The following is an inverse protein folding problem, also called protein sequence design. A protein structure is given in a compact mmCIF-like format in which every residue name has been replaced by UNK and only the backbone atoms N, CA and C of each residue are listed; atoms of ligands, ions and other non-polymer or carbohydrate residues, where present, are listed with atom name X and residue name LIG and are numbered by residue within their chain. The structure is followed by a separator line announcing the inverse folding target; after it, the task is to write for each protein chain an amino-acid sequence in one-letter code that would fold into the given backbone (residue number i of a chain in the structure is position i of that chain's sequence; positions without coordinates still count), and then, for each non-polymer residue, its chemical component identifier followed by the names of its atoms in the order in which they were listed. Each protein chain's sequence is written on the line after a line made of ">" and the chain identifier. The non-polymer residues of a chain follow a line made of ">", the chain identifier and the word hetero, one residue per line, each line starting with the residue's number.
data_IF_032360158963
#
_entry.id   IF_032360158963
#
_cell.length_a   1.000
_cell.length_b   1.000
_cell.length_c   1.000
_cell.angle_alpha   90.00
_cell.angle_beta   90.00
_cell.angle_gamma   90.00
#
_symmetry.space_group_name_H-M   'P 1'
#
loop_
_entity.id
_entity.type
_entity.pdbx_description
1 polymer ?
#
# COMPACT_ATOMS: atom_id res chain seq x y z
N UNK A 1 -51.76 -22.16 56.34
CA UNK A 1 -51.23 -22.39 54.93
C UNK A 1 -49.84 -22.01 55.12
N UNK A 2 -49.07 -22.89 55.05
CA UNK A 2 -47.61 -22.60 54.89
C UNK A 2 -46.95 -22.04 53.77
N UNK A 3 -46.04 -21.28 53.63
CA UNK A 3 -45.12 -20.91 52.20
C UNK A 3 -44.42 -22.05 52.32
N UNK A 4 -44.03 -21.84 50.99
CA UNK A 4 -43.17 -22.96 50.22
C UNK A 4 -41.72 -22.57 50.51
N UNK A 5 -40.74 -23.08 50.98
CA UNK A 5 -39.18 -23.40 51.14
C UNK A 5 -38.32 -23.64 49.98
N UNK A 6 -37.66 -22.24 49.86
CA UNK A 6 -36.64 -21.94 48.87
C UNK A 6 -35.64 -22.95 49.08
N UNK A 7 -35.27 -24.14 48.20
CA UNK A 7 -33.96 -24.63 48.33
C UNK A 7 -32.53 -23.66 47.74
N UNK A 8 -31.74 -23.47 48.18
CA UNK A 8 -30.35 -22.78 47.53
C UNK A 8 -29.72 -23.60 46.57
N UNK A 9 -29.64 -23.81 45.22
CA UNK A 9 -28.71 -24.01 44.29
C UNK A 9 -27.68 -23.98 44.66
N UNK A 10 -26.66 -24.58 44.88
CA UNK A 10 -25.31 -24.13 44.80
C UNK A 10 -24.78 -24.73 43.62
N UNK A 11 -24.18 -23.32 43.14
CA UNK A 11 -22.82 -23.40 41.76
C UNK A 11 -21.74 -24.13 42.29
N UNK A 12 -21.13 -24.72 41.27
CA UNK A 12 -19.78 -25.13 41.99
C UNK A 12 -18.67 -24.33 41.16
N UNK A 13 -17.45 -23.84 41.86
CA UNK A 13 -16.55 -23.14 41.62
C UNK A 13 -15.39 -23.90 40.19
N UNK A 14 -15.68 -22.31 39.12
CA UNK A 14 -15.20 -22.59 37.83
C UNK A 14 -13.50 -23.35 38.31
N UNK A 15 -13.17 -24.46 37.47
CA UNK A 15 -11.45 -24.74 37.81
C UNK A 15 -10.70 -23.77 37.32
N UNK A 16 -9.86 -23.89 38.63
CA UNK A 16 -8.81 -22.60 38.01
C UNK A 16 -7.64 -23.40 37.22
N UNK A 17 -7.49 -22.33 36.27
CA UNK A 17 -6.56 -22.64 35.12
C UNK A 17 -5.43 -22.85 35.42
N UNK A 18 -4.70 -23.71 35.89
CA UNK A 18 -3.36 -23.84 35.91
C UNK A 18 -2.21 -23.37 35.02
N UNK A 19 -2.25 -22.12 35.26
CA UNK A 19 -0.91 -21.09 34.08
C UNK A 19 -0.03 -22.11 34.81
N UNK A 20 0.91 -22.61 33.26
CA UNK A 20 1.99 -23.39 33.37
C UNK A 20 3.06 -22.63 33.34
N UNK A 21 3.98 -23.04 34.23
CA UNK A 21 4.91 -22.58 35.20
C UNK A 21 5.77 -21.65 34.10
N UNK A 22 5.58 -22.31 32.87
CA UNK A 22 7.14 -21.51 32.23
C UNK A 22 6.81 -19.45 31.66
N UNK A 23 5.69 -19.79 32.07
CA UNK A 23 5.05 -18.41 31.92
C UNK A 23 5.38 -17.27 32.67
N UNK A 24 5.81 -18.20 34.38
CA UNK A 24 6.49 -17.08 35.41
C UNK A 24 7.78 -15.84 34.81
N UNK A 25 8.37 -16.72 34.33
CA UNK A 25 10.06 -16.45 34.49
C UNK A 25 10.24 -15.56 33.05
N UNK A 26 9.04 -14.79 32.34
CA UNK A 26 9.14 -14.16 31.21
C UNK A 26 9.61 -12.61 31.95
N UNK A 27 10.44 -12.10 31.27
CA UNK A 27 11.18 -10.75 31.93
C UNK A 27 9.62 -9.54 31.55
N UNK A 28 9.64 -9.02 32.21
CA UNK A 28 8.61 -8.44 32.47
C UNK A 28 8.55 -7.81 30.87
N UNK A 29 7.24 -7.35 30.30
CA UNK A 29 7.13 -6.94 29.49
C UNK A 29 7.97 -5.45 29.28
N UNK A 30 8.71 -5.13 28.76
CA UNK A 30 9.22 -4.10 28.24
C UNK A 30 8.19 -3.39 27.92
N UNK A 31 7.53 -2.33 28.19
CA UNK A 31 6.24 -1.43 27.61
C UNK A 31 7.11 -0.87 27.09
N UNK A 32 7.59 -1.27 25.93
CA UNK A 32 7.55 -0.36 24.59
C UNK A 32 6.82 0.93 24.70
N UNK A 33 7.18 2.20 24.45
CA UNK A 33 6.86 3.32 24.27
C UNK A 33 5.75 3.33 23.06
N UNK A 34 6.20 2.67 21.88
CA UNK A 34 5.55 1.70 20.97
C UNK A 34 3.87 1.69 20.90
N UNK A 35 3.47 0.55 22.19
CA UNK A 35 2.36 0.50 21.88
C UNK A 35 0.94 1.30 22.10
N UNK A 36 1.75 2.52 22.85
CA UNK A 36 0.73 3.73 23.83
C UNK A 36 0.63 4.27 22.18
N UNK A 37 1.57 4.88 21.41
CA UNK A 37 1.44 5.76 20.48
C UNK A 37 1.13 5.49 19.19
N UNK A 38 0.91 3.78 19.04
CA UNK A 38 0.38 3.11 18.14
C UNK A 38 -0.86 3.32 17.78
N UNK A 39 -1.45 3.26 19.23
CA UNK A 39 -3.41 3.06 19.14
C UNK A 39 -3.81 4.46 18.77
N UNK A 40 -3.11 5.44 19.59
CA UNK A 40 -3.87 7.11 18.84
C UNK A 40 -3.37 7.43 17.48
N UNK A 41 -3.55 6.95 16.30
CA UNK A 41 -3.55 7.39 15.79
C UNK A 41 -4.21 8.60 14.72
N UNK A 42 -3.80 10.30 15.43
CA UNK A 42 -4.22 11.34 14.55
C UNK A 42 -4.20 11.25 13.11
N UNK A 43 -4.91 11.04 12.31
CA UNK A 43 -5.46 11.72 10.93
C UNK A 43 -5.04 12.66 10.66
N UNK A 44 -4.93 13.88 11.63
CA UNK A 44 -3.88 14.85 11.70
C UNK A 44 -2.44 14.85 11.25
N UNK A 45 -2.38 14.05 11.97
CA UNK A 45 -0.59 13.64 11.84
C UNK A 45 -0.08 13.15 10.47
N UNK A 46 -0.99 12.54 9.95
CA UNK A 46 -0.49 11.91 8.42
C UNK A 46 -0.94 12.66 7.54
N UNK A 47 0.01 13.96 7.20
CA UNK A 47 -0.14 14.36 6.57
C UNK A 47 0.97 14.65 4.77
N UNK A 48 0.40 14.97 4.11
CA UNK A 48 1.60 14.54 2.62
C UNK A 48 2.74 14.27 2.99
N UNK A 49 3.52 13.95 2.38
CA UNK A 49 4.74 14.08 2.37
C UNK A 49 5.65 12.89 3.46
N UNK A 50 4.82 13.00 4.30
CA UNK A 50 5.09 12.27 6.09
C UNK A 50 5.66 11.02 5.06
N UNK A 51 6.64 10.42 6.15
CA UNK A 51 7.24 8.95 5.73
C UNK A 51 6.31 8.03 7.30
N UNK A 52 5.51 6.91 6.86
CA UNK A 52 5.09 6.33 8.01
C UNK A 52 5.30 4.98 8.02
N UNK A 53 4.74 4.01 8.98
CA UNK A 53 5.22 2.95 9.02
C UNK A 53 3.96 1.98 9.35
N UNK A 54 3.39 1.00 8.29
CA UNK A 54 2.27 0.49 8.20
C UNK A 54 2.44 -1.03 8.08
N UNK A 55 1.39 -1.94 8.54
CA UNK A 55 1.30 -3.07 7.87
C UNK A 55 0.81 -3.37 6.63
N UNK A 56 1.61 -3.76 5.75
CA UNK A 56 1.34 -4.61 4.62
C UNK A 56 1.44 -5.39 3.85
N UNK A 57 0.36 -6.34 3.13
CA UNK A 57 0.68 -7.63 2.69
C UNK A 57 1.45 -7.51 1.69
N UNK A 58 2.41 -8.99 1.51
CA UNK A 58 3.20 -9.74 0.34
C UNK A 58 2.53 -9.43 -1.07
N UNK A 59 3.49 -9.02 -1.87
CA UNK A 59 2.46 -9.51 -3.02
C UNK A 59 1.92 -11.20 -3.31
N UNK A 60 0.90 -11.18 -3.79
CA UNK A 60 0.46 -12.87 -3.76
C UNK A 60 1.08 -13.31 -5.51
N UNK A 61 0.96 -12.24 -6.32
CA UNK A 61 1.12 -12.19 -7.84
C UNK A 61 2.74 -12.87 -7.99
N UNK A 62 2.66 -14.04 -8.96
CA UNK A 62 4.42 -13.86 -9.55
C UNK A 62 4.75 -12.92 -9.94
N UNK A 63 5.80 -11.92 -9.04
CA UNK A 63 6.65 -10.86 -9.67
C UNK A 63 8.18 -11.07 -10.88
N UNK A 64 8.19 -12.41 -10.91
CA UNK A 64 9.15 -12.50 -11.98
C UNK A 64 8.43 -12.67 -13.33
N UNK A 65 7.19 -12.70 -13.15
CA UNK A 65 6.79 -13.00 -14.88
C UNK A 65 6.43 -11.62 -15.21
N UNK A 66 6.32 -11.43 -16.41
CA UNK A 66 6.00 -10.01 -17.14
C UNK A 66 4.84 -9.43 -16.80
N UNK A 67 4.77 -8.15 -16.64
CA UNK A 67 3.21 -7.79 -16.09
C UNK A 67 1.96 -7.85 -17.41
N UNK A 68 2.30 -8.44 -18.62
CA UNK A 68 1.30 -8.43 -19.31
C UNK A 68 1.50 -10.10 -19.93
N UNK A 69 2.15 -10.94 -19.47
CA UNK A 69 1.87 -12.72 -19.76
C UNK A 69 0.49 -12.90 -18.68
N UNK A 70 0.06 -13.87 -19.47
CA UNK A 70 -1.42 -14.59 -19.20
C UNK A 70 -1.26 -15.28 -17.87
N UNK A 71 -0.01 -15.81 -17.53
CA UNK A 71 0.54 -16.02 -15.68
C UNK A 71 0.47 -15.30 -15.06
N UNK A 72 0.29 -13.70 -14.99
CA UNK A 72 1.05 -12.95 -14.27
C UNK A 72 -0.25 -12.97 -13.06
N UNK A 73 -1.47 -13.55 -13.22
CA UNK A 73 -2.64 -13.70 -12.00
C UNK A 73 -1.92 -14.94 -11.03
N UNK A 74 -1.11 -15.64 -11.22
CA UNK A 74 -0.69 -17.06 -10.82
C UNK A 74 0.00 -16.37 -9.29
N UNK A 75 -0.70 -16.90 -8.31
CA UNK A 75 0.06 -16.75 -7.22
C UNK A 75 0.95 -17.93 -6.84
N UNK A 76 1.85 -17.31 -6.51
CA UNK A 76 3.18 -18.28 -6.09
C UNK A 76 2.84 -19.47 -4.59
N UNK A 77 1.88 -18.68 -4.48
CA UNK A 77 1.67 -19.32 -2.63
C UNK A 77 0.28 -19.93 -2.56
N UNK A 78 0.29 -21.36 -2.49
CA UNK A 78 -0.44 -21.85 -1.52
C UNK A 78 -0.41 -21.61 -0.34
N UNK A 79 -1.17 -20.79 0.73
CA UNK A 79 -0.60 -20.64 1.63
C UNK A 79 -1.13 -19.43 2.17
N UNK A 80 -0.72 -19.24 3.53
CA UNK A 80 -0.78 -17.82 4.28
C UNK A 80 -0.80 -16.81 3.70
N UNK A 81 -1.36 -15.58 3.59
CA UNK A 81 -0.80 -14.27 3.18
C UNK A 81 -0.13 -14.04 4.17
N UNK A 82 1.54 -13.42 3.92
CA UNK A 82 2.31 -13.05 4.97
C UNK A 82 2.09 -11.55 4.80
N UNK A 83 2.20 -10.95 5.80
CA UNK A 83 2.49 -9.35 5.54
C UNK A 83 3.64 -9.03 7.02
N UNK A 84 4.40 -7.74 6.55
CA UNK A 84 5.40 -7.00 7.40
C UNK A 84 4.92 -5.58 7.48
N UNK A 85 5.66 -4.99 8.56
CA UNK A 85 5.51 -3.82 8.24
C UNK A 85 6.18 -3.03 7.10
N UNK A 86 5.64 -2.28 6.29
CA UNK A 86 6.60 -1.33 4.86
C UNK A 86 6.02 0.27 5.34
N UNK A 87 7.48 0.88 5.16
CA UNK A 87 7.44 2.57 4.88
C UNK A 87 6.34 2.79 3.83
N UNK A 88 5.88 4.29 3.77
CA UNK A 88 5.58 4.42 2.95
C UNK A 88 4.82 6.42 2.93
N UNK A 89 5.08 6.39 2.02
CA UNK A 89 5.21 8.11 2.01
C UNK A 89 3.44 8.60 1.34
N UNK A 90 3.19 9.23 3.12
CA UNK A 90 1.92 9.55 2.87
C UNK A 90 1.73 10.99 1.10
N UNK A 91 0.32 10.38 0.31
CA UNK A 91 0.15 11.37 -0.73
C UNK A 91 -0.86 12.49 -0.64
N UNK A 92 -2.07 11.19 -0.28
CA UNK A 92 -3.25 12.08 0.43
C UNK A 92 -4.23 11.87 1.20
N UNK A 93 -5.16 12.61 1.57
CA UNK A 93 -5.94 12.51 2.99
C UNK A 93 -7.39 12.29 2.63
N UNK A 94 -8.22 11.28 3.40
CA UNK A 94 -9.73 11.54 3.10
C UNK A 94 -10.06 11.23 4.50
N UNK A 95 -11.69 10.96 4.72
CA UNK A 95 -12.53 11.11 6.35
C UNK A 95 -11.97 9.69 6.62
N UNK A 96 -11.54 9.00 5.82
CA UNK A 96 -11.40 6.98 6.26
C UNK A 96 -10.15 6.89 6.04
N UNK A 97 -8.94 7.66 6.23
CA UNK A 97 -7.73 7.11 5.98
C UNK A 97 -6.83 8.01 4.82
N UNK A 98 -5.79 7.29 4.31
CA UNK A 98 -4.66 7.82 3.57
C UNK A 98 -4.14 7.21 2.52
N UNK A 99 -3.83 7.45 1.13
CA UNK A 99 -3.39 6.69 0.23
C UNK A 99 -2.14 7.15 0.19
N UNK A 100 -1.22 6.26 0.42
CA UNK A 100 0.31 6.10 0.54
C UNK A 100 1.23 5.38 -0.34
N UNK A 101 2.35 5.82 -1.06
CA UNK A 101 3.30 5.35 -1.63
C UNK A 101 4.05 4.17 -0.75
N UNK A 102 4.37 2.93 -1.12
CA UNK A 102 5.06 1.79 -0.45
C UNK A 102 6.52 1.99 -0.82
N UNK A 103 7.21 1.95 0.31
CA UNK A 103 8.67 1.87 -0.16
C UNK A 103 9.17 0.92 -0.07
N UNK A 104 10.45 0.39 -1.12
CA UNK A 104 10.84 -1.24 -0.71
C UNK A 104 12.59 -0.75 -0.87
N UNK A 105 13.71 -1.79 -0.37
CA UNK A 105 15.06 -1.62 -0.60
C UNK A 105 14.75 -2.64 -1.70
N UNK A 106 15.75 -2.66 -2.95
CA UNK A 106 15.93 -3.46 -4.02
C UNK A 106 17.02 -4.75 -3.90
N UNK A 107 17.11 -4.93 -2.84
CA UNK A 107 18.06 -6.11 -2.04
C UNK A 107 16.94 -7.43 -2.33
N UNK A 108 16.00 -7.21 -2.56
CA UNK A 108 14.37 -8.14 -2.59
C UNK A 108 14.23 -8.60 -3.59
N UNK A 109 14.72 -8.21 -4.55
CA UNK A 109 13.88 -8.49 -6.41
C UNK A 109 14.96 -8.23 -7.18
N UNK A 110 15.21 -9.14 -7.84
CA UNK A 110 16.11 -9.23 -9.26
C UNK A 110 14.57 -8.67 -10.42
N UNK A 111 13.79 -7.90 -10.61
CA UNK A 111 13.00 -7.15 -10.91
C UNK A 111 13.22 -7.38 -12.48
N UNK A 112 12.21 -7.38 -13.22
CA UNK A 112 12.32 -7.12 -14.61
C UNK A 112 12.87 -5.76 -15.07
N UNK A 113 13.22 -5.43 -15.79
CA UNK A 113 13.03 -3.96 -16.43
C UNK A 113 11.97 -3.10 -16.45
N UNK A 114 11.23 -3.63 -16.45
CA UNK A 114 10.32 -2.52 -16.61
C UNK A 114 9.63 -2.50 -15.25
N UNK A 115 9.49 -3.21 -14.49
CA UNK A 115 9.18 -3.03 -13.22
C UNK A 115 10.06 -1.70 -12.42
N UNK A 116 11.56 -1.89 -13.03
CA UNK A 116 12.07 -0.89 -12.29
C UNK A 116 11.73 0.56 -12.64
N UNK A 117 10.92 1.08 -13.96
CA UNK A 117 10.26 1.88 -14.48
C UNK A 117 8.68 2.10 -13.30
N UNK A 118 8.87 1.61 -12.95
CA UNK A 118 7.73 1.87 -12.10
C UNK A 118 8.02 2.38 -10.65
N UNK A 119 9.40 2.12 -10.35
CA UNK A 119 10.04 3.51 -9.06
C UNK A 119 10.29 4.34 -9.20
N UNK A 120 10.71 4.94 -8.48
CA UNK A 120 11.41 6.72 -8.32
C UNK A 120 12.62 5.69 -7.03
N UNK A 121 13.61 6.12 -7.10
CA UNK A 121 14.59 6.25 -6.27
C UNK A 121 14.52 6.96 -5.47
N UNK A 122 14.62 7.11 -4.13
CA UNK A 122 14.80 7.85 -2.95
C UNK A 122 15.43 7.56 -1.74
N UNK A 123 16.30 8.92 -1.28
CA UNK A 123 17.61 8.36 -0.66
C UNK A 123 17.86 9.71 0.55
N UNK A 124 18.45 9.41 1.80
CA UNK A 124 18.64 10.70 2.67
C UNK A 124 20.40 10.86 2.16
N UNK A 125 20.57 10.41 1.08
CA UNK A 125 22.28 11.23 0.32
C UNK A 125 22.26 11.63 -0.95
N UNK A 126 22.43 12.98 -0.36
CA UNK A 126 22.33 13.40 -1.98
C UNK A 126 23.38 13.31 -2.91
N UNK A 127 24.20 12.75 -2.97
CA UNK A 127 25.51 12.51 -3.54
C UNK A 127 24.99 11.46 -4.28
N UNK A 128 23.67 10.13 -4.19
CA UNK A 128 23.74 9.03 -4.72
C UNK A 128 22.65 9.72 -6.36
N UNK A 129 22.78 8.91 -7.70
CA UNK A 129 22.20 9.25 -8.86
C UNK A 129 20.76 8.04 -8.79
N UNK A 130 20.38 6.98 -7.53
CA UNK A 130 19.62 6.44 -8.04
C UNK A 130 19.98 5.31 -9.07
N UNK A 131 18.41 4.68 -9.08
CA UNK A 131 18.81 3.68 -10.32
C UNK A 131 17.38 3.91 -11.44
N UNK A 132 16.36 5.10 -11.05
CA UNK A 132 15.47 4.97 -11.98
C UNK A 132 15.61 6.23 -12.48
N UNK A 133 16.61 6.72 -13.98
CA UNK A 133 17.03 6.99 -14.58
C UNK A 133 15.05 8.12 -15.07
N UNK A 134 14.49 7.43 -15.50
CA UNK A 134 13.40 8.20 -16.13
C UNK A 134 12.76 9.21 -15.18
N UNK A 135 12.95 9.05 -14.13
CA UNK A 135 11.74 9.94 -12.97
C UNK A 135 13.76 11.14 -12.30
N UNK A 136 14.30 10.77 -13.60
CA UNK A 136 15.61 12.14 -12.90
C UNK A 136 16.25 11.99 -11.63
N UNK A 137 16.56 12.90 -11.17
CA UNK A 137 17.54 12.68 -9.64
C UNK A 137 16.49 11.84 -8.42
N UNK A 138 17.23 11.51 -7.80
CA UNK A 138 16.34 10.88 -6.86
C UNK A 138 15.61 11.38 -5.95
N UNK A 139 14.50 11.37 -5.25
CA UNK A 139 13.93 12.37 -4.31
C UNK A 139 14.79 12.49 -2.85
N UNK A 140 14.66 13.58 -2.80
CA UNK A 140 15.41 13.56 -0.66
C UNK A 140 14.65 13.12 0.03
N UNK A 141 14.94 12.41 1.56
CA UNK A 141 14.30 12.56 2.51
C UNK A 141 14.80 12.27 3.53
N UNK A 142 14.58 13.30 4.93
CA UNK A 142 15.16 12.86 6.08
C UNK A 142 14.30 12.13 7.20
N UNK A 143 14.69 11.48 7.54
CA UNK A 143 14.47 10.57 8.86
C UNK A 143 14.89 10.43 10.03
N UNK A 144 13.52 10.26 10.74
CA UNK A 144 14.09 10.75 12.63
C UNK A 144 14.57 9.02 12.47
N UNK A 145 15.79 9.15 13.33
CA UNK A 145 17.30 8.23 13.52
C UNK A 145 16.23 7.05 14.69
N UNK A 146 15.08 7.24 15.16
CA UNK A 146 14.46 5.98 16.01
C UNK A 146 14.10 4.79 14.84
N UNK A 147 14.19 4.79 13.96
CA UNK A 147 13.60 4.10 12.85
C UNK A 147 14.82 3.13 11.77
N UNK A 148 14.69 2.32 11.70
CA UNK A 148 15.65 1.23 10.53
C UNK A 148 15.28 1.44 8.92
N UNK A 149 14.97 2.60 8.28
CA UNK A 149 14.83 3.35 7.18
C UNK A 149 16.03 3.57 6.41
N UNK A 150 16.67 2.32 5.21
CA UNK A 150 17.72 2.38 4.62
C UNK A 150 17.76 3.26 4.00
N UNK A 151 19.03 3.73 3.84
CA UNK A 151 19.43 5.26 3.21
C UNK A 151 19.00 5.37 2.12
N UNK A 152 18.96 4.21 0.88
CA UNK A 152 18.54 4.23 -0.87
C UNK A 152 17.16 3.38 -0.95
N UNK A 153 16.57 3.55 -0.75
CA UNK A 153 14.78 3.43 -1.06
C UNK A 153 13.83 3.48 -2.75
N UNK A 154 13.59 2.73 -2.71
CA UNK A 154 12.58 3.00 -3.93
C UNK A 154 10.99 2.54 -3.64
N UNK A 155 10.21 4.37 -4.06
CA UNK A 155 8.77 4.42 -3.99
C UNK A 155 8.18 3.60 -5.05
N UNK A 156 7.33 2.30 -4.90
CA UNK A 156 7.08 2.05 -5.99
C UNK A 156 4.98 2.40 -6.50
N UNK A 157 5.16 3.55 -7.53
CA UNK A 157 4.30 4.41 -7.82
C UNK A 157 3.20 3.65 -8.57
N UNK A 158 3.19 1.86 -9.18
CA UNK A 158 2.21 0.99 -9.65
C UNK A 158 1.00 0.76 -8.69
N UNK A 159 1.31 0.52 -6.78
CA UNK A 159 0.67 -0.25 -5.78
C UNK A 159 0.43 1.33 -4.93
N UNK A 160 -0.07 2.30 -4.97
CA UNK A 160 -0.73 3.06 -3.92
C UNK A 160 -1.44 2.21 -3.21
N UNK A 161 -0.91 2.36 -2.19
CA UNK A 161 -1.48 1.39 -0.66
C UNK A 161 -2.36 2.08 -0.37
N UNK A 162 -3.93 1.91 -0.34
CA UNK A 162 -4.61 2.78 0.93
C UNK A 162 -4.58 2.23 2.59
N UNK A 163 -4.10 2.76 3.89
CA UNK A 163 -3.90 3.00 5.13
C UNK A 163 -5.43 3.47 5.44
N UNK A 164 -6.31 2.57 5.99
CA UNK A 164 -7.34 2.59 6.80
C UNK A 164 -7.20 3.45 8.26
N UNK A 165 -7.55 4.59 8.89
CA UNK A 165 -7.75 5.22 10.02
C UNK A 165 -7.64 4.00 11.30
N UNK A 166 -8.38 3.24 11.05
CA UNK A 166 -8.33 1.74 12.09
C UNK A 166 -7.00 0.77 12.24
N UNK A 167 -6.22 1.54 11.21
CA UNK A 167 -4.71 0.62 11.15
C UNK A 167 -3.83 0.94 12.10
N UNK A 168 -3.36 -0.22 12.68
CA UNK A 168 -1.48 0.56 12.97
C UNK A 168 -0.53 1.14 12.48
N UNK A 169 -0.91 2.26 12.67
CA UNK A 169 0.22 3.08 11.78
C UNK A 169 1.34 4.02 12.84
N UNK A 170 2.59 4.01 12.67
CA UNK A 170 3.54 4.94 12.97
C UNK A 170 3.52 5.72 12.31
N UNK A 171 3.94 6.94 12.75
CA UNK A 171 3.80 8.50 11.99
C UNK A 171 5.24 9.22 12.22
N UNK A 172 6.00 8.73 13.15
CA UNK A 172 7.45 9.36 12.97
C UNK A 172 8.20 8.97 12.69
N UNK A 173 8.14 8.43 11.67
CA UNK A 173 9.12 8.09 10.43
C UNK A 173 10.31 8.98 10.31
N UNK A 174 9.71 9.94 9.27
CA UNK A 174 10.21 10.98 8.83
C UNK A 174 9.25 11.66 7.51
N UNK A 175 9.90 12.16 6.95
CA UNK A 175 9.54 12.97 5.53
C UNK A 175 10.30 13.44 4.42
N UNK A 176 9.44 13.93 3.15
CA UNK A 176 10.07 14.60 2.47
C UNK A 176 9.66 15.98 2.51
N UNK A 177 10.69 17.10 1.90
CA UNK A 177 10.41 18.02 1.55
C UNK A 177 9.38 18.49 0.87
N UNK A 178 8.79 19.98 0.31
CA UNK A 178 7.57 20.36 -0.72
C UNK A 178 7.76 20.17 -1.79
N UNK A 179 9.43 20.34 -2.45
CA UNK A 179 9.61 20.42 -3.98
C UNK A 179 9.56 18.88 -4.21
N UNK A 180 10.32 18.09 -3.60
CA UNK A 180 10.51 16.77 -3.37
C UNK A 180 8.78 15.86 -3.29
N UNK A 181 7.57 16.47 -2.48
CA UNK A 181 6.53 16.13 -2.74
C UNK A 181 6.04 16.26 -4.07
N UNK A 182 5.99 17.69 -4.61
CA UNK A 182 5.65 18.00 -5.70
C UNK A 182 5.91 16.96 -6.80
N UNK A 183 7.08 16.71 -6.78
CA UNK A 183 8.00 15.97 -7.75
C UNK A 183 7.82 14.37 -7.94
N UNK A 184 7.02 13.89 -6.55
CA UNK A 184 6.82 12.56 -6.26
C UNK A 184 5.29 12.58 -7.02
N UNK A 185 4.13 13.37 -6.83
CA UNK A 185 2.81 13.99 -7.12
C UNK A 185 2.87 13.92 -8.53
N UNK A 186 3.79 15.05 -9.32
CA UNK A 186 3.92 14.92 -10.71
C UNK A 186 4.22 13.33 -11.37
N UNK A 187 5.21 12.62 -11.16
CA UNK A 187 5.55 11.29 -11.52
C UNK A 187 4.62 10.55 -11.16
N UNK A 188 3.91 10.54 -10.13
CA UNK A 188 2.48 9.67 -9.63
C UNK A 188 1.51 9.83 -10.83
N UNK A 189 1.25 11.15 -11.36
CA UNK A 189 0.47 11.47 -12.00
C UNK A 189 0.62 10.91 -13.82
N UNK A 190 2.20 11.08 -13.95
CA UNK A 190 3.11 10.60 -15.27
C UNK A 190 2.39 9.03 -15.36
N UNK A 191 2.55 8.28 -14.60
CA UNK A 191 2.73 6.62 -13.96
C UNK A 191 1.02 6.25 -14.53
N UNK A 192 0.01 7.21 -13.78
CA UNK A 192 -1.11 7.05 -14.07
C UNK A 192 -1.67 6.79 -14.95
N UNK A 193 -1.24 8.12 -15.91
CA UNK A 193 -1.38 8.58 -17.75
C UNK A 193 -1.36 8.17 -18.22
N UNK A 194 -0.04 7.11 -17.99
CA UNK A 194 0.60 6.25 -19.17
C UNK A 194 -0.46 5.12 -18.79
N UNK A 195 -0.35 4.52 -17.83
CA UNK A 195 -1.58 3.55 -17.40
C UNK A 195 -2.72 2.95 -17.99
N UNK A 196 -3.18 4.31 -17.60
CA UNK A 196 -4.77 4.69 -18.14
C UNK A 196 -4.45 5.18 -19.80
N UNK A 197 -3.95 5.12 -20.49
CA UNK A 197 -3.07 4.93 -22.03
C UNK A 197 -3.32 3.63 -22.35
N UNK A 198 -2.14 2.97 -21.39
CA UNK A 198 -2.25 1.43 -22.26
C UNK A 198 -3.22 0.65 -21.62
N UNK A 199 -4.01 0.76 -20.80
CA UNK A 199 -5.80 0.31 -20.56
C UNK A 199 -6.29 -0.08 -21.86
N UNK A 200 -6.25 1.38 -22.37
CA UNK A 200 -7.07 1.02 -24.22
C UNK A 200 -6.29 0.61 -25.11
N UNK A 201 -5.13 0.70 -25.24
CA UNK A 201 -4.11 0.17 -26.17
C UNK A 201 -4.18 -1.13 -26.96
N UNK A 202 -5.00 -2.28 -26.18
CA UNK A 202 -5.20 -3.28 -27.20
C UNK A 202 -6.87 -3.24 -27.80
N UNK A 203 -7.49 -2.13 -27.65
CA UNK A 203 -8.87 -1.89 -28.27
C UNK A 203 -8.77 -0.70 -28.93
N UNK A 204 -7.72 0.22 -29.29
CA UNK A 204 -6.80 1.53 -30.46
C UNK A 204 -7.01 0.66 -31.68
N UNK A 205 -7.78 1.06 -32.76
CA UNK A 205 -7.64 0.56 -33.82
C UNK A 205 -6.59 1.68 -34.97
N UNK A 206 -6.12 2.58 -33.95
CA UNK A 206 -5.06 3.88 -34.39
C UNK A 206 -3.37 3.01 -34.72
N UNK A 207 -2.96 2.89 -35.98
CA UNK A 207 -1.60 2.72 -36.06
C UNK A 207 -0.56 3.62 -35.49
N UNK A 208 -0.69 4.38 -34.70
CA UNK A 208 -0.55 5.71 -33.93
C UNK A 208 -0.35 5.66 -32.36
N UNK A 209 -0.12 5.42 -31.61
CA UNK A 209 -0.68 5.61 -30.09
C UNK A 209 -0.93 6.92 -29.59
N UNK A 210 -2.10 7.16 -29.98
CA UNK A 210 -2.64 8.84 -29.22
C UNK A 210 -2.01 8.77 -27.79
N UNK A 211 -1.57 9.72 -27.78
CA UNK A 211 -1.22 10.68 -26.63
C UNK A 211 -2.51 9.91 -25.40
N UNK A 212 -2.98 9.45 -24.82
CA UNK A 212 -4.43 10.21 -23.60
C UNK A 212 -4.32 11.59 -23.57
N UNK A 213 -4.83 12.37 -24.54
CA UNK A 213 -5.19 13.36 -24.20
C UNK A 213 -6.65 12.80 -23.22
N UNK A 214 -6.53 13.71 -21.89
CA UNK A 214 -8.21 14.12 -21.13
C UNK A 214 -8.79 14.23 -21.61
N UNK A 215 -9.72 13.18 -22.35
CA UNK A 215 -11.26 13.72 -23.10
C UNK A 215 -11.40 14.72 -22.13
N UNK A 216 -12.14 15.80 -22.48
CA UNK A 216 -12.78 17.07 -22.32
C UNK A 216 -13.70 16.18 -21.48
N UNK A 217 -13.28 16.55 -20.18
CA UNK A 217 -14.00 15.57 -19.19
C UNK A 217 -15.06 14.74 -19.27
N UNK A 218 -14.46 13.34 -19.15
CA UNK A 218 -16.02 12.40 -19.36
C UNK A 218 -16.47 12.81 -17.75
N UNK A 219 -17.67 13.64 -18.09
CA UNK A 219 -18.40 14.00 -17.07
C UNK A 219 -19.39 12.56 -17.12
N UNK A 220 -19.76 11.76 -15.91
CA UNK A 220 -20.73 10.72 -16.50
C UNK A 220 -21.62 11.34 -15.74
N UNK A 221 -22.69 11.26 -16.40
CA UNK A 221 -24.15 11.93 -16.55
C UNK A 221 -25.01 10.68 -15.31
N UNK A 222 -25.20 11.17 -14.59
CA UNK A 222 -26.02 10.44 -13.52
C UNK A 222 -27.23 9.50 -14.36
N UNK A 223 -27.10 8.16 -13.60
CA UNK A 223 -28.02 7.01 -14.44
C UNK A 223 -27.67 6.63 -15.62
N UNK A 224 -27.08 7.47 -16.62
CA UNK A 224 -26.52 6.79 -18.11
C UNK A 224 -25.37 6.14 -18.07
N UNK A 225 -25.02 4.96 -18.55
CA UNK A 225 -24.16 4.33 -18.95
C UNK A 225 -23.31 5.12 -20.15
N UNK A 226 -21.77 5.59 -19.69
CA UNK A 226 -21.31 5.39 -21.07
C UNK A 226 -21.03 5.36 -22.00
N UNK A 227 -21.36 5.55 -23.18
CA UNK A 227 -20.98 4.36 -24.55
C UNK A 227 -20.40 5.09 -25.58
N UNK A 228 -19.21 5.01 -26.14
CA UNK A 228 -18.34 5.31 -26.98
C UNK A 228 -17.87 3.74 -28.32
N UNK A 229 -17.18 4.37 -29.32
CA UNK A 229 -16.66 2.85 -29.97
C UNK A 229 -15.68 2.48 -28.94
N UNK A 230 -15.12 2.39 -28.12
CA UNK A 230 -13.53 1.65 -27.69
C UNK A 230 -14.68 0.72 -26.35
N UNK A 231 -15.69 1.56 -25.91
CA UNK A 231 -16.61 0.42 -24.99
C UNK A 231 -17.42 -0.93 -25.43
N UNK A 232 -18.13 -0.40 -26.54
CA UNK A 232 -18.72 -0.93 -27.53
C UNK A 232 -17.76 -2.57 -28.07
N UNK A 233 -16.51 -1.81 -28.52
CA UNK A 233 -15.27 -3.33 -28.87
C UNK A 233 -14.82 -3.80 -27.47
N UNK A 234 -14.84 -3.28 -26.68
CA UNK A 234 -14.35 -3.61 -25.59
C UNK A 234 -15.97 -5.02 -25.34
N UNK A 235 -17.08 -4.58 -25.61
CA UNK A 235 -18.48 -5.46 -25.10
C UNK A 235 -18.64 -6.74 -25.66
N UNK A 236 -18.07 -6.28 -27.36
CA UNK A 236 -17.80 -7.72 -28.20
C UNK A 236 -17.04 -8.77 -27.70
N UNK A 237 -15.89 -8.26 -26.72
CA UNK A 237 -14.79 -9.17 -26.54
C UNK A 237 -15.59 -10.51 -25.65
N UNK A 238 -15.76 -11.80 -26.13
CA UNK A 238 -16.17 -12.61 -25.12
C UNK A 238 -15.03 -13.28 -24.20
N UNK A 239 -14.60 -12.89 -23.19
CA UNK A 239 -13.86 -13.46 -22.24
C UNK A 239 -13.99 -14.55 -22.47
N UNK A 240 -14.01 -15.70 -22.99
CA UNK A 240 -13.45 -17.42 -22.79
C UNK A 240 -13.43 -17.46 -21.29
N UNK A 241 -14.51 -18.16 -20.32
CA UNK A 241 -14.15 -18.22 -19.20
C UNK A 241 -13.11 -19.45 -19.34
N UNK A 242 -12.01 -19.61 -18.60
CA UNK A 242 -10.94 -21.03 -18.49
C UNK A 242 -11.93 -21.00 -17.20
#
# INVERSE_FOLDING_TARGET
>A
MAAPTATTETVPPDPEFRRSRRLQNLPPPIKTPYAKKALNVNLENLHPGRIIKVVDAYPQTNLDVHPRDRDIGHTKLAGAIGAKFRYMIVVWRTFNGVAAVPLYTLKEAQMHEDRINEFVSITTNATWQGNTPWAGMPLLMKTNQAYQLEPNCYADLSRPHWVSKFEKTIDDVGHIDGGEFSKLIDLLEVKEMEYRIGAFDRFSTATMTELYEPQEAHVPKPKVRHRDDKTARMEKIRFTRV
#
